data_IF_686084504559
#
_entry.id   IF_686084504559
#
_cell.length_a   1.000
_cell.length_b   1.000
_cell.length_c   1.000
_cell.angle_alpha   90.00
_cell.angle_beta   90.00
_cell.angle_gamma   90.00
#
_symmetry.space_group_name_H-M   'P 1'
#
loop_
_entity.id
_entity.type
_entity.pdbx_description
1 polymer ?
#
# COMPACT_ATOMS: atom_id res chain seq x y z
N UNK A 1 19.60 -30.30 40.98
CA UNK A 1 18.81 -29.12 40.93
C UNK A 1 18.86 -28.80 39.53
N UNK A 2 17.37 -29.02 39.37
CA UNK A 2 17.11 -28.25 38.11
C UNK A 2 16.49 -26.74 38.11
N UNK A 3 17.40 -26.57 37.47
CA UNK A 3 16.71 -25.02 37.06
C UNK A 3 15.33 -25.14 36.39
N UNK A 4 14.21 -24.60 37.83
CA UNK A 4 12.78 -24.31 36.01
C UNK A 4 13.13 -23.09 35.31
N UNK A 5 13.11 -23.55 34.33
CA UNK A 5 13.23 -22.68 33.25
C UNK A 5 11.47 -22.20 32.99
N UNK A 6 11.81 -20.79 33.98
CA UNK A 6 10.42 -20.09 33.76
C UNK A 6 9.99 -19.85 32.55
N UNK A 7 8.51 -19.83 32.21
CA UNK A 7 7.66 -19.92 31.03
C UNK A 7 7.97 -18.60 30.57
N UNK A 8 8.47 -18.56 29.22
CA UNK A 8 8.40 -17.14 28.61
C UNK A 8 7.30 -16.39 28.02
N UNK A 9 6.17 -16.56 29.03
CA UNK A 9 5.28 -15.72 29.19
C UNK A 9 5.22 -14.44 30.47
N UNK A 10 5.96 -15.01 31.53
CA UNK A 10 6.81 -14.25 32.43
C UNK A 10 7.80 -13.29 31.99
N UNK A 11 7.96 -12.99 31.10
CA UNK A 11 8.94 -11.84 29.97
C UNK A 11 7.74 -10.83 29.57
N UNK A 12 7.06 -10.94 29.18
CA UNK A 12 6.07 -10.70 28.30
C UNK A 12 5.49 -9.38 28.61
N UNK A 13 5.21 -9.20 30.15
CA UNK A 13 4.95 -7.52 31.15
C UNK A 13 6.30 -7.07 30.97
N UNK A 14 7.26 -7.50 31.36
CA UNK A 14 8.51 -6.90 31.68
C UNK A 14 8.94 -5.95 29.74
N UNK A 15 9.69 -7.23 28.95
CA UNK A 15 9.53 -6.20 27.81
C UNK A 15 8.80 -5.54 27.45
N UNK A 16 7.40 -5.73 27.41
CA UNK A 16 6.39 -4.91 26.84
C UNK A 16 6.70 -3.14 27.73
N UNK A 17 6.81 -3.64 29.02
CA UNK A 17 6.40 -2.08 29.99
C UNK A 17 8.20 -1.83 30.04
N UNK A 18 8.90 -2.31 29.44
CA UNK A 18 10.45 -1.31 29.01
C UNK A 18 10.33 -1.02 27.63
N UNK A 19 9.59 -1.32 26.79
CA UNK A 19 9.25 -1.23 25.47
C UNK A 19 8.25 -0.08 25.53
N UNK A 20 7.31 -0.24 26.23
CA UNK A 20 6.21 1.43 27.06
C UNK A 20 7.36 2.47 27.49
N UNK A 21 7.83 1.96 28.16
CA UNK A 21 8.98 3.25 29.18
C UNK A 21 9.99 3.66 27.90
N UNK A 22 9.83 2.78 26.74
CA UNK A 22 10.88 3.96 25.60
C UNK A 22 10.17 3.98 24.59
N UNK A 23 8.71 4.04 24.42
CA UNK A 23 8.06 4.72 23.34
C UNK A 23 7.17 5.54 23.06
N UNK A 24 7.73 6.46 23.96
CA UNK A 24 7.26 7.91 24.27
C UNK A 24 7.25 9.04 23.37
N UNK A 25 8.25 9.12 22.62
CA UNK A 25 8.25 10.00 21.53
C UNK A 25 8.82 9.02 20.42
N UNK A 26 8.50 10.22 18.76
CA UNK A 26 9.02 9.64 17.77
C UNK A 26 10.37 9.06 17.49
N UNK A 27 11.33 10.06 17.91
CA UNK A 27 13.20 10.25 18.44
C UNK A 27 13.57 8.81 19.24
N UNK A 28 12.90 7.97 20.02
CA UNK A 28 13.07 6.95 20.47
C UNK A 28 13.05 5.39 20.05
N UNK A 29 11.59 5.21 19.30
CA UNK A 29 11.46 4.33 18.18
C UNK A 29 12.17 4.34 17.37
N UNK A 30 13.29 4.82 16.23
CA UNK A 30 14.27 5.23 15.60
C UNK A 30 15.37 4.72 16.48
N UNK A 31 15.57 4.39 17.87
CA UNK A 31 16.85 4.17 18.67
C UNK A 31 16.55 2.87 18.55
N UNK A 32 15.11 2.11 19.09
CA UNK A 32 14.83 1.08 18.85
C UNK A 32 14.91 0.32 18.12
N UNK A 33 14.82 1.33 16.61
CA UNK A 33 14.44 0.89 15.22
C UNK A 33 16.38 0.02 15.02
N UNK A 34 17.55 1.22 15.23
CA UNK A 34 18.55 1.01 15.54
C UNK A 34 19.37 -0.12 16.06
N UNK A 35 18.74 -0.64 17.39
CA UNK A 35 18.95 -2.20 17.80
C UNK A 35 18.34 -3.12 17.57
N UNK A 36 17.34 -3.39 16.53
CA UNK A 36 16.92 -4.22 16.10
C UNK A 36 18.43 -4.22 14.58
N UNK A 37 18.17 -2.95 13.93
CA UNK A 37 18.90 -3.33 13.46
C UNK A 37 20.35 -3.60 13.08
N UNK A 38 20.98 -3.32 14.43
CA UNK A 38 22.44 -3.88 14.79
C UNK A 38 22.62 -5.42 14.99
N UNK A 39 23.47 -5.55 14.35
CA UNK A 39 23.66 -7.12 13.86
C UNK A 39 22.43 -7.88 13.21
N UNK A 40 22.03 -7.06 12.43
CA UNK A 40 21.05 -7.78 11.25
C UNK A 40 22.17 -8.06 10.01
N UNK A 41 22.73 -9.38 9.27
CA UNK A 41 23.60 -9.89 8.43
C UNK A 41 22.95 -8.71 7.03
N UNK A 42 23.65 -7.59 6.71
CA UNK A 42 22.74 -7.08 5.52
C UNK A 42 23.90 -7.78 4.58
N UNK A 43 23.66 -8.22 2.75
CA UNK A 43 24.56 -8.83 2.34
C UNK A 43 25.33 -7.95 1.61
N UNK A 44 25.48 -6.37 1.82
CA UNK A 44 26.43 -5.41 1.08
C UNK A 44 27.68 -5.11 1.96
N UNK A 45 26.92 -5.77 3.61
CA UNK A 45 28.39 -5.17 4.31
C UNK A 45 29.39 -6.19 4.75
N UNK A 46 29.83 -7.06 3.53
CA UNK A 46 30.52 -8.48 3.67
C UNK A 46 32.06 -7.34 2.64
N UNK A 47 31.79 -6.66 1.95
CA UNK A 47 32.61 -5.80 1.11
C UNK A 47 33.49 -5.26 1.48
N UNK A 48 33.57 -4.06 3.20
CA UNK A 48 34.69 -3.05 3.57
C UNK A 48 35.57 -4.08 4.50
N UNK A 49 36.75 -3.98 3.75
CA UNK A 49 38.06 -4.12 5.09
C UNK A 49 38.87 -5.07 5.64
N UNK A 50 39.45 -5.77 5.32
CA UNK A 50 40.35 -6.89 5.91
C UNK A 50 41.18 -7.49 4.89
N UNK A 51 42.06 -7.33 4.32
CA UNK A 51 43.03 -8.58 4.10
C UNK A 51 43.13 -9.84 5.17
N UNK A 52 42.76 -10.63 4.62
CA UNK A 52 43.28 -11.93 5.32
C UNK A 52 44.36 -12.33 4.47
N UNK A 53 45.20 -12.67 5.02
CA UNK A 53 46.87 -13.53 4.44
C UNK A 53 46.21 -15.05 3.79
N UNK A 54 46.20 -15.09 2.72
CA UNK A 54 46.55 -17.01 2.05
C UNK A 54 47.51 -17.44 3.38
N UNK A 55 46.75 -18.34 3.85
CA UNK A 55 47.60 -19.25 4.51
C UNK A 55 47.28 -20.26 5.88
N UNK A 56 46.50 -20.93 5.33
CA UNK A 56 46.66 -22.37 6.14
C UNK A 56 44.84 -23.00 6.32
N UNK A 57 45.00 -24.04 5.27
CA UNK A 57 43.85 -24.93 5.30
C UNK A 57 43.25 -25.64 7.03
N UNK A 58 42.12 -24.73 7.89
CA UNK A 58 41.47 -25.31 8.66
C UNK A 58 40.14 -25.88 8.51
N UNK A 59 40.14 -26.61 8.84
CA UNK A 59 38.66 -27.52 8.99
C UNK A 59 37.66 -26.87 8.92
N UNK A 60 36.60 -27.04 8.17
CA UNK A 60 34.68 -26.92 7.90
C UNK A 60 34.83 -27.92 8.79
N UNK A 61 34.26 -27.85 9.98
CA UNK A 61 33.48 -28.25 10.58
C UNK A 61 32.24 -27.47 10.69
N UNK A 62 30.89 -28.04 11.03
CA UNK A 62 29.64 -27.29 11.19
C UNK A 62 29.96 -25.83 12.06
N UNK A 63 29.46 -24.71 11.19
CA UNK A 63 28.74 -23.46 12.04
C UNK A 63 27.26 -23.33 11.62
N UNK A 64 26.62 -24.10 11.84
CA UNK A 64 25.46 -23.89 11.70
C UNK A 64 24.10 -23.03 12.30
N UNK A 65 23.80 -21.99 11.12
CA UNK A 65 22.64 -21.53 11.64
C UNK A 65 22.64 -20.51 12.96
N UNK A 66 23.56 -20.03 13.13
CA UNK A 66 23.48 -19.10 14.75
C UNK A 66 22.93 -18.10 13.86
N UNK A 67 21.29 -17.32 14.02
CA UNK A 67 21.39 -16.15 13.72
C UNK A 67 22.00 -15.37 14.52
N UNK A 68 21.61 -13.91 13.73
CA UNK A 68 22.31 -12.84 14.51
C UNK A 68 21.49 -12.13 15.15
N UNK A 69 22.01 -11.39 16.19
CA UNK A 69 21.18 -10.88 17.72
C UNK A 69 20.20 -10.46 17.20
N UNK A 70 20.27 -8.95 16.21
CA UNK A 70 19.09 -8.93 15.32
C UNK A 70 17.56 -9.37 15.03
N UNK A 71 17.87 -10.40 14.17
CA UNK A 71 17.64 -11.44 13.59
C UNK A 71 16.52 -12.27 14.82
N UNK A 72 17.31 -12.73 15.81
CA UNK A 72 16.74 -13.27 16.90
C UNK A 72 15.53 -12.89 17.26
N UNK A 73 15.62 -11.01 17.38
CA UNK A 73 14.75 -9.98 18.55
C UNK A 73 13.75 -10.01 17.28
N UNK A 74 13.84 -9.91 16.26
CA UNK A 74 13.01 -9.96 15.40
C UNK A 74 11.56 -10.92 15.16
N UNK A 75 12.56 -12.11 14.68
CA UNK A 75 11.74 -13.84 15.24
C UNK A 75 11.33 -13.83 16.41
N UNK A 76 11.87 -13.33 17.72
CA UNK A 76 10.83 -13.64 18.84
C UNK A 76 10.09 -12.29 18.51
N UNK A 77 9.75 -11.39 18.53
CA UNK A 77 8.61 -9.81 18.21
C UNK A 77 7.70 -10.36 17.23
N UNK A 78 8.23 -11.09 16.36
CA UNK A 78 6.78 -11.85 15.22
C UNK A 78 6.11 -13.00 15.76
N UNK A 79 6.86 -13.88 16.89
CA UNK A 79 6.34 -15.05 17.12
C UNK A 79 5.73 -14.46 18.24
N UNK A 80 5.93 -13.44 19.28
CA UNK A 80 4.80 -12.94 20.44
C UNK A 80 3.66 -12.36 19.32
N UNK A 81 3.93 -11.61 18.78
CA UNK A 81 2.32 -10.99 18.02
C UNK A 81 1.78 -12.33 17.91
N UNK A 82 2.21 -13.14 17.44
CA UNK A 82 0.94 -13.98 17.03
C UNK A 82 1.03 -14.87 18.05
N UNK A 83 1.94 -15.14 18.70
CA UNK A 83 1.37 -15.95 20.00
C UNK A 83 -0.20 -14.67 21.04
N UNK A 84 -0.04 -13.46 20.33
CA UNK A 84 -0.67 -12.69 21.53
C UNK A 84 -1.99 -12.30 20.87
N UNK A 85 -2.57 -13.22 19.45
CA UNK A 85 -3.71 -13.69 19.24
C UNK A 85 -4.93 -13.18 19.65
N UNK A 86 -6.08 -12.80 20.27
CA UNK A 86 -6.94 -13.12 20.62
C UNK A 86 -8.26 -14.28 20.44
N UNK A 87 -8.21 -15.05 21.32
CA UNK A 87 -9.28 -15.41 20.93
C UNK A 87 -10.81 -15.03 21.36
N UNK A 88 -11.97 -15.89 20.12
CA UNK A 88 -13.45 -15.26 19.37
C UNK A 88 -14.17 -14.83 20.90
N UNK A 89 -14.61 -13.73 20.82
CA UNK A 89 -15.38 -12.83 21.74
C UNK A 89 -14.80 -12.29 23.33
N UNK A 90 -14.02 -12.08 22.99
CA UNK A 90 -13.03 -10.96 24.24
C UNK A 90 -12.80 -9.72 23.58
N UNK A 91 -13.18 -8.49 24.62
CA UNK A 91 -12.44 -7.26 24.03
C UNK A 91 -11.21 -6.95 24.11
N UNK A 92 -10.56 -6.29 23.03
CA UNK A 92 -9.17 -5.82 23.69
C UNK A 92 -9.13 -4.28 24.43
N UNK A 93 -8.21 -4.14 25.06
CA UNK A 93 -7.96 -2.92 25.69
C UNK A 93 -7.41 -1.79 24.73
N UNK A 94 -7.26 -0.86 25.06
CA UNK A 94 -7.01 0.16 23.81
C UNK A 94 -5.21 0.30 24.01
N UNK A 95 -4.78 -0.22 25.47
CA UNK A 95 -3.63 -0.29 25.77
C UNK A 95 -2.94 -1.52 24.65
N UNK A 96 -3.70 -2.60 24.50
CA UNK A 96 -3.13 -3.81 24.33
C UNK A 96 -3.02 -3.37 22.78
N UNK A 97 -3.95 -2.57 21.79
CA UNK A 97 -3.97 -2.09 20.52
C UNK A 97 -3.18 -1.27 20.27
N UNK A 98 -2.96 -0.84 20.76
CA UNK A 98 -1.23 0.41 20.96
C UNK A 98 -0.19 -0.39 20.88
N UNK A 99 0.22 -1.33 22.05
CA UNK A 99 1.66 -2.21 21.93
C UNK A 99 1.47 -3.03 20.54
N UNK A 100 0.37 -3.48 20.09
CA UNK A 100 0.41 -4.19 18.54
C UNK A 100 1.17 -3.68 17.87
N UNK A 101 0.45 -2.10 17.31
CA UNK A 101 0.26 -1.21 16.48
C UNK A 101 2.16 -0.89 16.95
N UNK A 102 2.62 -0.09 17.98
CA UNK A 102 3.60 -0.11 17.70
C UNK A 102 4.90 -1.40 17.50
N UNK A 103 4.72 -2.50 18.01
CA UNK A 103 5.23 -3.48 17.61
C UNK A 103 5.40 -3.81 16.68
N UNK A 104 4.46 -3.38 15.30
CA UNK A 104 4.15 -3.46 13.60
C UNK A 104 4.73 -2.71 12.95
N UNK A 105 4.96 -1.51 13.98
CA UNK A 105 5.46 0.13 13.65
C UNK A 105 6.86 -0.24 13.69
N UNK A 106 7.71 -0.55 14.37
CA UNK A 106 8.53 -1.94 14.49
C UNK A 106 9.36 -1.86 12.99
N UNK A 107 8.41 -3.00 12.68
CA UNK A 107 8.79 -4.05 11.37
C UNK A 107 8.92 -2.92 10.22
N UNK A 108 7.42 -2.36 10.29
CA UNK A 108 7.81 -1.51 8.89
C UNK A 108 9.06 -0.42 9.18
N UNK A 109 9.06 0.11 9.92
CA UNK A 109 10.48 1.32 10.15
C UNK A 109 11.57 0.74 9.73
N UNK A 110 11.41 -0.92 10.35
CA UNK A 110 13.18 -1.15 9.22
C UNK A 110 12.94 -1.72 8.28
N UNK A 111 11.89 -1.59 7.38
CA UNK A 111 11.47 -2.02 5.90
C UNK A 111 11.91 -0.66 5.19
N UNK A 112 11.44 0.67 5.48
CA UNK A 112 11.19 2.25 5.12
C UNK A 112 12.84 2.71 5.51
N UNK A 113 13.27 2.12 6.29
CA UNK A 113 14.13 2.72 6.35
C UNK A 113 15.93 3.01 5.65
N UNK A 114 15.30 2.08 4.04
CA UNK A 114 15.85 1.73 3.24
C UNK A 114 15.84 2.72 1.92
N UNK A 115 14.82 3.72 2.10
CA UNK A 115 14.08 4.30 1.28
C UNK A 115 14.78 5.67 1.31
N UNK A 116 15.68 6.13 0.93
CA UNK A 116 16.31 7.44 -0.11
C UNK A 116 16.45 7.27 -1.73
N UNK A 117 15.47 7.89 -1.99
CA UNK A 117 15.45 7.46 -4.02
C UNK A 117 17.02 8.57 -4.53
N UNK A 118 17.53 8.82 -3.90
CA UNK A 118 18.78 10.02 -3.95
C UNK A 118 20.15 8.67 -4.15
N UNK A 119 20.76 8.92 -5.16
CA UNK A 119 21.54 7.68 -5.68
C UNK A 119 22.33 7.73 -7.00
N UNK A 120 23.13 7.29 -7.23
CA UNK A 120 23.69 6.61 -8.56
C UNK A 120 22.56 5.11 -8.80
N UNK A 121 22.56 4.68 -9.78
CA UNK A 121 22.03 3.55 -10.66
C UNK A 121 22.89 2.01 -9.63
N UNK A 122 23.92 2.59 -9.29
CA UNK A 122 24.38 1.02 -8.12
C UNK A 122 23.84 1.18 -6.77
N UNK A 123 23.81 2.42 -6.45
CA UNK A 123 23.20 2.45 -4.90
C UNK A 123 22.01 1.94 -5.00
N UNK A 124 21.19 2.57 -6.38
CA UNK A 124 19.56 2.05 -6.28
C UNK A 124 19.56 0.33 -6.31
N UNK A 125 20.46 -0.12 -7.04
CA UNK A 125 20.27 -1.73 -7.28
C UNK A 125 20.36 -2.24 -5.75
N UNK A 126 21.96 -1.56 -4.76
CA UNK A 126 22.23 -2.47 -3.63
C UNK A 126 20.79 -2.03 -2.87
N UNK A 127 19.99 -0.63 -2.80
CA UNK A 127 18.99 -0.33 -1.77
C UNK A 127 17.79 -1.55 -2.51
N UNK A 128 17.48 -1.94 -3.56
CA UNK A 128 16.80 -2.74 -3.87
C UNK A 128 16.67 -4.62 -3.22
N UNK A 129 18.31 -4.76 -3.44
CA UNK A 129 18.79 -5.87 -3.22
C UNK A 129 18.63 -6.35 -1.15
N UNK A 130 19.08 -5.02 -1.08
CA UNK A 130 18.80 -4.77 0.72
C UNK A 130 17.54 -4.68 0.92
N UNK A 131 16.99 -4.03 0.84
CA UNK A 131 15.38 -4.60 0.63
C UNK A 131 14.53 -5.69 0.62
N UNK A 132 14.92 -6.40 -0.27
CA UNK A 132 14.37 -7.55 -0.99
C UNK A 132 15.05 -8.29 0.59
N UNK A 133 16.09 -8.76 0.92
CA UNK A 133 16.62 -9.37 1.75
C UNK A 133 16.13 -8.96 3.03
N UNK A 134 15.73 -7.73 3.62
CA UNK A 134 15.04 -7.67 5.01
C UNK A 134 13.57 -7.86 4.52
N UNK A 135 13.01 -7.81 3.66
CA UNK A 135 11.61 -8.13 3.09
C UNK A 135 11.62 -10.01 3.50
N UNK A 136 12.14 -10.62 3.22
CA UNK A 136 12.81 -11.94 3.01
C UNK A 136 13.00 -12.54 4.05
N UNK A 137 13.57 -12.10 4.98
CA UNK A 137 13.90 -12.33 6.02
C UNK A 137 12.59 -12.17 7.34
N UNK A 138 11.67 -11.02 7.21
CA UNK A 138 10.96 -10.78 7.84
C UNK A 138 9.29 -12.15 7.64
N UNK A 139 9.56 -11.89 6.35
CA UNK A 139 8.50 -13.16 5.63
C UNK A 139 8.96 -14.21 6.37
N UNK A 140 10.17 -14.66 6.22
CA UNK A 140 10.80 -16.33 6.47
C UNK A 140 10.49 -16.22 8.35
N UNK A 141 10.18 -15.61 9.04
CA UNK A 141 10.03 -14.95 10.42
C UNK A 141 8.46 -15.31 10.82
N UNK A 142 7.66 -14.96 9.56
CA UNK A 142 6.09 -15.11 9.89
C UNK A 142 5.25 -14.09 9.62
N UNK A 143 6.18 -12.64 9.48
CA UNK A 143 5.74 -11.17 9.19
C UNK A 143 4.41 -11.13 7.88
N UNK A 144 4.33 -12.17 7.29
CA UNK A 144 3.44 -11.76 6.14
C UNK A 144 1.87 -12.70 6.65
N UNK A 145 2.32 -13.73 7.82
CA UNK A 145 0.85 -14.02 8.20
C UNK A 145 0.69 -13.00 9.39
N UNK A 146 1.41 -12.43 9.77
CA UNK A 146 0.84 -11.03 11.06
C UNK A 146 0.25 -10.46 10.11
N UNK A 147 0.62 -9.78 9.16
CA UNK A 147 0.16 -8.53 8.00
C UNK A 147 -0.93 -9.17 7.77
N UNK A 148 -1.37 -10.06 7.21
CA UNK A 148 -2.96 -10.77 7.04
C UNK A 148 -3.62 -10.45 7.86
N UNK A 149 -3.14 -11.61 9.44
CA UNK A 149 -4.00 -11.33 10.27
C UNK A 149 -4.70 -9.80 10.56
N UNK A 150 -3.39 -9.48 10.95
CA UNK A 150 -4.45 -7.75 11.58
C UNK A 150 -4.79 -7.46 10.56
N UNK A 151 -4.58 -6.95 9.11
CA UNK A 151 -5.49 -6.34 7.71
C UNK A 151 -6.99 -6.80 8.32
N UNK A 152 -7.12 -8.35 8.28
CA UNK A 152 -8.50 -9.26 8.53
C UNK A 152 -9.42 -7.88 9.60
N UNK A 153 -8.67 -7.52 10.41
CA UNK A 153 -9.44 -7.08 11.75
C UNK A 153 -10.42 -6.08 11.38
N UNK A 154 -11.69 -5.85 12.16
CA UNK A 154 -12.66 -4.83 12.19
C UNK A 154 -12.00 -3.77 13.02
N UNK A 155 -11.15 -3.99 13.73
CA UNK A 155 -10.35 -2.97 14.57
C UNK A 155 -9.87 -2.02 13.86
N UNK A 156 -9.81 -0.73 13.52
CA UNK A 156 -9.46 0.27 12.47
C UNK A 156 -7.66 0.29 12.53
N UNK A 157 -7.28 0.71 14.04
CA UNK A 157 -6.40 0.32 14.48
C UNK A 157 -5.06 -0.52 13.52
N UNK A 158 -5.54 -1.76 14.33
CA UNK A 158 -5.05 -2.82 14.02
C UNK A 158 -4.94 -3.21 12.22
N UNK A 159 -6.06 -2.96 11.93
CA UNK A 159 -6.33 -3.44 10.54
C UNK A 159 -5.18 -2.49 9.41
N UNK A 160 -5.11 -1.14 10.02
CA UNK A 160 -4.23 0.11 9.35
C UNK A 160 -2.52 -0.45 9.21
N UNK A 161 -2.79 -0.85 10.50
CA UNK A 161 -1.39 -1.37 11.06
C UNK A 161 -0.35 -2.54 9.62
N UNK A 162 -1.92 -3.68 9.81
CA UNK A 162 -1.54 -4.98 9.16
C UNK A 162 -1.80 -4.42 7.71
N UNK A 163 -2.48 -3.32 6.93
CA UNK A 163 -2.25 -3.12 5.96
C UNK A 163 -0.95 -2.68 5.50
N UNK A 164 0.00 -1.39 6.23
CA UNK A 164 0.84 -0.97 6.30
C UNK A 164 2.25 -2.10 6.33
N UNK A 165 2.13 -2.97 6.95
CA UNK A 165 3.36 -4.07 6.87
C UNK A 165 3.16 -4.72 5.76
N UNK A 166 1.45 -5.27 5.09
CA UNK A 166 1.49 -6.17 4.02
C UNK A 166 1.90 -4.99 3.33
N UNK A 167 1.78 -3.73 2.73
CA UNK A 167 2.42 -3.11 1.61
C UNK A 167 4.18 -3.24 1.84
N UNK A 168 4.87 -2.82 2.87
CA UNK A 168 5.73 -2.53 2.85
C UNK A 168 6.67 -3.91 2.74
N UNK A 169 5.86 -5.06 2.81
CA UNK A 169 6.76 -6.38 2.70
C UNK A 169 6.54 -6.94 1.33
N UNK A 170 5.43 -6.04 0.54
CA UNK A 170 5.41 -6.11 -1.54
C UNK A 170 5.99 -5.10 -1.75
N UNK A 171 6.36 -4.14 -1.36
CA UNK A 171 6.94 -3.27 -2.06
C UNK A 171 8.08 -3.84 -2.77
N UNK A 172 7.70 -3.27 -4.32
CA UNK A 172 8.73 -3.76 -5.41
C UNK A 172 8.20 -4.96 -6.02
N UNK A 173 7.08 -5.86 -5.69
CA UNK A 173 6.54 -6.72 -6.46
C UNK A 173 7.08 -7.87 -5.83
N UNK A 174 7.42 -7.98 -4.51
CA UNK A 174 8.28 -9.21 -4.28
C UNK A 174 7.39 -10.27 -4.22
N UNK A 175 7.83 -11.39 -4.69
CA UNK A 175 7.28 -12.47 -5.22
C UNK A 175 7.45 -13.36 -4.28
N UNK A 176 8.18 -13.72 -3.78
CA UNK A 176 8.43 -14.58 -2.26
C UNK A 176 7.50 -14.15 -1.25
N UNK A 177 7.46 -12.79 -1.07
CA UNK A 177 5.97 -12.98 0.35
C UNK A 177 5.05 -13.06 -0.67
N UNK A 178 4.39 -12.49 -2.07
CA UNK A 178 3.07 -12.70 -2.43
C UNK A 178 2.94 -14.40 -2.58
N UNK A 179 4.10 -15.48 -2.87
CA UNK A 179 3.80 -16.97 -2.86
C UNK A 179 3.73 -16.90 -1.54
N UNK A 180 4.04 -16.56 -0.43
CA UNK A 180 3.73 -17.04 0.71
C UNK A 180 2.55 -16.71 1.60
N UNK A 181 1.98 -15.48 1.25
CA UNK A 181 0.47 -14.72 1.33
C UNK A 181 -0.36 -15.45 0.63
N UNK A 182 -0.25 -16.19 -0.64
CA UNK A 182 -1.03 -16.73 -1.85
C UNK A 182 -1.82 -18.44 -0.75
N UNK A 183 -0.38 -19.17 -0.15
CA UNK A 183 -0.06 -20.22 0.12
C UNK A 183 -1.03 -20.13 1.07
N UNK A 184 -0.78 -18.83 2.44
CA UNK A 184 -1.17 -18.87 3.22
C UNK A 184 -2.87 -18.29 2.97
N UNK A 185 -3.38 -17.73 2.24
CA UNK A 185 -4.63 -17.27 1.93
C UNK A 185 -5.39 -18.70 1.45
N UNK A 186 -4.89 -19.73 0.66
CA UNK A 186 -5.12 -20.92 -0.07
C UNK A 186 -5.60 -22.26 1.00
N UNK A 187 -4.58 -21.83 1.98
CA UNK A 187 -4.59 -23.02 3.52
C UNK A 187 -5.81 -23.60 3.80
N UNK A 188 -5.93 -24.98 3.76
CA UNK A 188 -6.91 -25.68 4.61
C UNK A 188 -6.66 -26.01 5.47
N UNK A 189 -7.79 -26.26 6.46
CA UNK A 189 -7.90 -27.31 7.55
C UNK A 189 -7.32 -26.49 8.46
N UNK A 190 -6.29 -26.86 9.42
CA UNK A 190 -5.43 -26.31 10.48
C UNK A 190 -4.74 -24.67 10.40
N UNK A 191 -4.39 -25.03 9.19
CA UNK A 191 -3.33 -23.95 8.68
C UNK A 191 -4.43 -22.60 8.47
N UNK A 192 -5.62 -22.83 7.56
CA UNK A 192 -6.40 -21.82 7.66
C UNK A 192 -6.65 -21.07 9.08
N UNK A 193 -6.47 -22.13 9.99
CA UNK A 193 -6.57 -21.21 11.61
C UNK A 193 -5.59 -20.19 11.76
N UNK A 194 -4.67 -20.26 10.75
CA UNK A 194 -3.21 -19.58 11.63
C UNK A 194 -3.45 -17.73 10.79
N UNK A 195 -4.23 -18.16 10.04
CA UNK A 195 -4.56 -16.41 9.46
C UNK A 195 -5.82 -15.79 9.56
N UNK A 196 -6.80 -16.17 10.91
CA UNK A 196 -7.35 -15.51 11.27
C UNK A 196 -7.53 -14.62 11.65
N UNK A 197 -8.25 -13.30 11.79
CA UNK A 197 -8.48 -12.46 12.16
C UNK A 197 -7.84 -12.06 13.70
N UNK A 198 -6.22 -10.74 13.60
CA UNK A 198 -5.80 -10.99 14.72
C UNK A 198 -6.77 -10.54 16.12
N UNK A 199 -8.06 -9.75 15.91
CA UNK A 199 -8.54 -9.44 17.01
C UNK A 199 -9.80 -10.41 17.75
N UNK A 200 -10.13 -11.69 17.07
CA UNK A 200 -10.84 -12.94 16.88
C UNK A 200 -12.09 -12.35 16.44
N UNK A 201 -12.05 -11.37 15.65
CA UNK A 201 -12.94 -11.46 14.76
C UNK A 201 -13.54 -12.04 13.51
N UNK A 202 -14.83 -12.74 13.15
CA UNK A 202 -15.05 -13.80 12.32
C UNK A 202 -14.71 -13.02 10.90
N UNK A 203 -14.12 -14.04 9.65
CA UNK A 203 -13.94 -13.05 8.34
C UNK A 203 -12.70 -13.97 7.88
N UNK A 204 -12.21 -13.31 6.56
CA UNK A 204 -11.02 -13.32 5.36
C UNK A 204 -10.68 -12.31 5.02
N UNK A 205 -8.93 -12.07 4.81
CA UNK A 205 -8.34 -10.87 4.35
C UNK A 205 -9.65 -10.34 3.49
N UNK A 206 -9.55 -11.29 2.37
CA UNK A 206 -10.65 -11.23 0.98
C UNK A 206 -12.11 -10.46 1.12
N UNK A 207 -12.81 -10.69 2.45
CA UNK A 207 -13.86 -10.01 3.28
C UNK A 207 -13.74 -8.98 3.61
N UNK A 208 -12.32 -8.86 4.32
CA UNK A 208 -12.60 -7.18 5.09
C UNK A 208 -11.85 -6.47 4.23
N UNK A 209 -11.23 -6.76 3.23
CA UNK A 209 -10.96 -5.79 1.84
C UNK A 209 -12.39 -5.52 1.45
N UNK A 210 -12.91 -6.37 0.75
CA UNK A 210 -14.11 -5.87 -0.06
C UNK A 210 -15.25 -4.72 0.93
N UNK A 211 -14.85 -5.20 2.34
CA UNK A 211 -15.71 -4.32 3.48
C UNK A 211 -15.41 -2.77 3.86
N UNK A 212 -13.89 -2.83 3.63
CA UNK A 212 -13.39 -1.78 3.17
C UNK A 212 -13.50 -0.81 1.91
N UNK A 213 -13.72 -1.36 0.99
CA UNK A 213 -14.07 -1.04 -0.30
C UNK A 213 -15.45 -0.11 -0.82
N UNK A 214 -16.21 -1.04 0.04
CA UNK A 214 -17.54 -0.60 0.14
C UNK A 214 -17.48 0.65 1.11
N UNK A 215 -16.57 0.82 1.93
CA UNK A 215 -16.87 1.67 3.18
C UNK A 215 -16.17 2.93 2.33
N UNK A 216 -15.10 2.76 2.08
CA UNK A 216 -14.73 3.70 0.82
C UNK A 216 -15.75 4.89 -0.01
N UNK A 217 -16.43 4.13 -0.49
CA UNK A 217 -17.85 4.52 -1.07
C UNK A 217 -18.26 5.27 -0.39
N UNK A 218 -18.74 4.82 0.39
CA UNK A 218 -19.64 5.69 1.62
C UNK A 218 -18.63 7.35 2.15
N UNK A 219 -17.25 7.28 2.37
CA UNK A 219 -16.61 7.69 2.46
C UNK A 219 -16.52 8.81 1.77
N UNK A 220 -16.71 8.68 0.35
CA UNK A 220 -16.08 9.57 -0.80
C UNK A 220 -17.46 11.08 -0.73
N UNK A 221 -17.93 10.79 0.02
CA UNK A 221 -19.04 12.01 0.24
C UNK A 221 -19.21 12.60 1.82
N UNK A 222 -18.53 11.62 2.77
CA UNK A 222 -18.85 11.84 4.17
C UNK A 222 -17.17 13.17 4.38
N UNK A 223 -15.94 12.53 3.50
CA UNK A 223 -15.04 13.59 3.58
C UNK A 223 -15.20 14.54 2.75
N UNK A 224 -16.20 14.97 1.68
CA UNK A 224 -16.44 16.19 0.64
C UNK A 224 -17.05 17.01 1.90
N UNK A 225 -18.33 16.25 2.96
CA UNK A 225 -18.73 16.79 3.63
C UNK A 225 -17.77 17.42 4.88
N UNK A 226 -16.89 17.06 4.95
CA UNK A 226 -16.18 17.38 6.23
C UNK A 226 -15.36 18.59 5.73
N UNK A 227 -14.68 18.28 4.37
CA UNK A 227 -13.78 18.98 4.36
C UNK A 227 -14.55 20.63 3.90
N UNK A 228 -15.97 20.74 3.37
CA UNK A 228 -16.32 22.31 3.45
C UNK A 228 -17.07 22.56 4.76
N UNK A 229 -16.83 21.47 5.95
CA UNK A 229 -17.24 22.26 7.35
C UNK A 229 -16.16 22.53 7.89
N UNK A 230 -14.72 22.32 7.00
CA UNK A 230 -13.01 22.40 7.73
C UNK A 230 -13.27 23.87 7.58
N UNK A 231 -13.47 23.95 5.42
CA UNK A 231 -13.62 25.57 5.15
C UNK A 231 -14.41 26.28 5.85
N UNK A 232 -15.94 26.39 6.42
CA UNK A 232 -16.30 27.02 6.63
C UNK A 232 -15.67 27.65 8.22
N UNK A 233 -15.71 26.34 9.21
CA UNK A 233 -14.43 26.96 10.20
C UNK A 233 -13.20 27.92 10.11
N UNK A 234 -12.20 27.17 9.35
CA UNK A 234 -11.45 28.10 8.79
C UNK A 234 -11.99 29.66 8.93
N UNK A 235 -12.82 30.09 7.48
CA UNK A 235 -13.15 31.19 7.46
C UNK A 235 -13.73 31.48 8.67
N UNK A 236 -14.86 30.86 9.42
CA UNK A 236 -15.09 31.65 10.50
C UNK A 236 -13.90 31.89 11.77
N UNK A 237 -13.06 31.39 12.18
CA UNK A 237 -11.64 31.35 12.52
C UNK A 237 -10.76 32.37 12.30
N UNK A 238 -10.85 32.65 11.15
CA UNK A 238 -10.26 33.90 10.64
C UNK A 238 -10.94 35.37 10.73
N UNK A 239 -11.66 35.30 10.90
CA UNK A 239 -12.68 36.37 10.95
C UNK A 239 -12.71 36.75 12.70
N UNK A 240 -12.97 36.26 13.24
CA UNK A 240 -12.34 36.08 14.75
C UNK A 240 -11.41 35.92 15.67
N UNK A 241 -10.01 35.95 14.60
CA UNK A 241 -8.82 35.36 15.45
C UNK A 241 -8.52 36.71 16.28
N UNK A 242 -8.66 38.07 15.83
CA UNK A 242 -7.81 39.17 16.63
C UNK A 242 -8.87 39.26 17.79
N UNK A 243 -9.72 38.82 18.11
CA UNK A 243 -10.84 38.81 19.70
C UNK A 243 -10.43 37.68 20.87
N UNK A 244 -9.63 36.36 20.02
CA UNK A 244 -9.84 35.16 20.74
C UNK A 244 -8.49 35.19 21.18
N UNK A 245 -8.17 34.75 22.47
CA UNK A 245 -7.36 34.35 23.31
C UNK A 245 -6.07 33.39 22.34
N UNK A 246 -4.66 33.48 22.81
CA UNK A 246 -4.21 32.64 21.86
C UNK A 246 -4.09 31.29 22.10
N UNK A 247 -4.31 31.05 23.41
CA UNK A 247 -4.52 29.59 24.00
C UNK A 247 -5.96 29.20 22.99
N UNK A 248 -7.10 30.23 23.08
CA UNK A 248 -7.99 29.39 22.40
C UNK A 248 -7.98 29.44 20.61
N UNK A 249 -7.19 30.49 19.93
CA UNK A 249 -6.84 30.74 18.49
C UNK A 249 -6.12 28.93 18.35
N UNK A 250 -5.05 28.42 19.02
CA UNK A 250 -4.41 27.23 19.00
C UNK A 250 -5.73 26.35 18.94
N UNK A 251 -6.56 26.15 19.66
CA UNK A 251 -7.46 24.96 20.06
C UNK A 251 -8.48 24.90 19.04
N UNK A 252 -8.90 26.43 18.58
CA UNK A 252 -9.83 26.01 17.23
C UNK A 252 -9.26 26.10 16.17
N UNK A 253 -7.77 26.19 15.74
CA UNK A 253 -6.68 26.33 14.80
C UNK A 253 -6.41 24.53 14.94
N UNK A 254 -6.80 23.66 15.66
CA UNK A 254 -6.41 22.22 15.33
C UNK A 254 -7.63 21.46 15.46
N UNK A 255 -8.72 21.75 15.76
CA UNK A 255 -10.19 21.30 15.25
C UNK A 255 -10.37 21.62 13.81
N UNK A 256 -10.02 22.65 13.51
CA UNK A 256 -9.93 23.30 11.79
C UNK A 256 -9.21 22.66 10.90
N UNK A 257 -8.09 21.61 11.61
CA UNK A 257 -7.19 21.37 10.64
C UNK A 257 -7.34 20.04 11.00
N UNK A 258 -8.08 19.07 11.40
CA UNK A 258 -8.20 17.78 12.05
C UNK A 258 -8.38 17.03 10.54
N UNK A 259 -7.39 16.75 10.35
CA UNK A 259 -7.80 15.24 8.93
C UNK A 259 -9.12 14.27 9.47
N UNK A 260 -9.64 14.17 8.21
CA UNK A 260 -10.81 13.27 8.29
C UNK A 260 -10.36 12.00 8.75
N UNK A 261 -11.10 11.51 9.84
CA UNK A 261 -10.90 9.99 10.30
C UNK A 261 -11.14 9.06 9.44
N UNK A 262 -10.55 8.66 8.53
CA UNK A 262 -10.31 7.52 7.46
C UNK A 262 -10.62 6.28 8.12
N UNK A 263 -11.54 5.57 8.01
CA UNK A 263 -11.78 4.33 8.76
C UNK A 263 -11.42 3.19 7.35
N UNK A 264 -11.76 3.30 5.68
CA UNK A 264 -11.84 2.75 4.89
C UNK A 264 -10.60 2.01 4.50
N UNK A 265 -9.32 3.20 4.85
CA UNK A 265 -8.03 3.07 4.52
C UNK A 265 -7.85 2.81 2.77
N UNK A 266 -8.24 3.51 1.98
CA UNK A 266 -8.59 2.83 0.93
C UNK A 266 -7.50 2.91 -0.28
N UNK A 267 -6.56 3.58 0.01
CA UNK A 267 -5.18 4.19 -0.47
C UNK A 267 -4.38 2.54 -0.05
N UNK A 268 -4.58 2.30 0.81
CA UNK A 268 -3.85 1.31 1.38
C UNK A 268 -4.42 -0.60 1.00
N UNK A 269 -5.35 0.01 0.87
CA UNK A 269 -6.46 -1.45 0.56
C UNK A 269 -6.27 -1.97 -1.12
N UNK A 270 -6.02 -0.15 -1.78
CA UNK A 270 -6.30 -0.74 -3.26
C UNK A 270 -4.46 -1.00 -3.24
N UNK A 271 -3.46 -0.49 -2.38
CA UNK A 271 -2.23 -0.40 -2.45
C UNK A 271 -2.05 -2.20 -2.55
N UNK A 272 -2.44 -2.00 -1.72
CA UNK A 272 -2.35 -4.02 -0.87
C UNK A 272 -2.74 -4.80 -1.96
N UNK A 273 -4.16 -4.49 -2.29
CA UNK A 273 -4.41 -5.43 -3.51
C UNK A 273 -3.71 -5.56 -4.80
N UNK A 274 -3.29 -4.28 -5.17
CA UNK A 274 -2.23 -3.84 -6.60
C UNK A 274 -0.88 -4.62 -5.95
N UNK A 275 -0.43 -4.66 -5.05
CA UNK A 275 0.92 -4.93 -5.01
C UNK A 275 0.78 -6.85 -4.94
N UNK A 276 -0.19 -7.49 -4.48
CA UNK A 276 -0.74 -8.96 -4.28
C UNK A 276 -0.50 -9.56 -5.72
N UNK A 277 -0.97 -8.50 -6.66
CA UNK A 277 -1.07 -8.96 -8.52
C UNK A 277 0.52 -8.71 -9.00
N UNK A 278 1.24 -7.44 -8.57
CA UNK A 278 2.56 -7.14 -9.18
C UNK A 278 2.80 -8.40 -9.74
N UNK A 279 4.06 -8.21 -10.97
CA UNK A 279 4.36 -8.78 -11.68
C UNK A 279 3.62 -9.93 -12.29
N UNK A 280 2.32 -9.64 -12.61
CA UNK A 280 1.68 -10.57 -13.55
C UNK A 280 1.20 -12.02 -12.41
N UNK A 281 0.46 -11.77 -11.38
CA UNK A 281 0.55 -13.29 -10.34
C UNK A 281 -1.08 -13.26 -10.83
N UNK A 282 -0.88 -14.22 -12.09
CA UNK A 282 -2.17 -14.98 -12.33
C UNK A 282 -3.16 -15.58 -11.13
N UNK A 283 -2.18 -16.34 -10.44
CA UNK A 283 -3.02 -17.01 -9.29
C UNK A 283 -3.45 -16.02 -8.41
N UNK A 284 -2.93 -14.80 -7.93
CA UNK A 284 -3.66 -14.11 -6.84
C UNK A 284 -4.57 -13.05 -7.85
N UNK A 285 -4.82 -13.21 -9.08
CA UNK A 285 -5.55 -12.30 -9.61
C UNK A 285 -6.84 -13.02 -9.74
N UNK A 286 -6.96 -14.74 -10.33
CA UNK A 286 -7.66 -14.93 -10.04
C UNK A 286 -8.36 -15.35 -9.02
N UNK A 287 -7.73 -15.53 -7.61
CA UNK A 287 -7.97 -15.58 -6.66
C UNK A 287 -8.82 -14.85 -5.57
N UNK A 288 -7.90 -13.31 -5.88
CA UNK A 288 -9.13 -12.25 -5.54
C UNK A 288 -10.47 -12.35 -6.35
N UNK A 289 -10.59 -12.76 -7.60
CA UNK A 289 -12.00 -12.64 -7.78
C UNK A 289 -12.86 -14.37 -7.21
N UNK A 290 -12.76 -14.65 -7.40
CA UNK A 290 -13.15 -16.14 -6.78
C UNK A 290 -12.02 -17.57 -6.18
N UNK A 291 -12.48 -17.52 -4.82
CA UNK A 291 -11.72 -18.74 -4.14
C UNK A 291 -12.75 -20.14 -3.96
N UNK A 292 -12.40 -20.79 -4.51
CA UNK A 292 -13.41 -21.86 -4.73
C UNK A 292 -13.13 -23.06 -3.30
N UNK A 293 -12.22 -22.96 -2.40
CA UNK A 293 -12.41 -23.45 -1.45
C UNK A 293 -13.32 -23.03 -0.36
N UNK A 294 -13.93 -21.80 -0.78
CA UNK A 294 -14.84 -21.03 0.46
C UNK A 294 -16.36 -21.08 0.36
N UNK A 295 -16.88 -21.21 0.83
CA UNK A 295 -18.85 -21.53 0.69
C UNK A 295 -18.97 -20.20 0.27
N UNK A 296 -18.47 -19.11 -0.29
CA UNK A 296 -19.34 -17.90 -1.08
C UNK A 296 -17.93 -17.18 -1.51
N UNK A 297 -17.46 -17.28 -2.73
CA UNK A 297 -16.90 -16.26 -3.31
C UNK A 297 -17.08 -14.68 -2.98
N UNK A 298 -15.96 -14.04 -2.80
CA UNK A 298 -15.91 -12.87 -2.77
C UNK A 298 -15.50 -12.41 -3.88
N UNK A 299 -15.69 -10.82 -5.29
CA UNK A 299 -15.21 -10.86 -6.03
C UNK A 299 -14.64 -9.37 -5.80
N UNK A 300 -13.42 -9.34 -5.31
CA UNK A 300 -12.95 -8.06 -4.95
C UNK A 300 -12.87 -6.59 -5.87
N UNK A 301 -12.56 -7.27 -7.64
CA UNK A 301 -12.54 -6.73 -8.48
C UNK A 301 -13.96 -5.83 -9.45
N UNK A 302 -14.73 -6.61 -8.77
CA UNK A 302 -16.57 -5.85 -8.97
C UNK A 302 -16.36 -4.50 -7.65
N UNK A 303 -16.06 -5.09 -6.45
CA UNK A 303 -15.99 -3.82 -5.27
C UNK A 303 -14.84 -3.14 -5.68
N UNK A 304 -14.17 -2.84 -6.22
CA UNK A 304 -12.85 -1.89 -7.17
C UNK A 304 -13.51 -1.14 -8.01
N UNK A 305 -14.49 -1.76 -9.20
CA UNK A 305 -14.81 -1.59 -10.28
C UNK A 305 -16.51 -0.47 -9.93
N UNK A 306 -16.86 -1.03 -8.52
CA UNK A 306 -17.79 -0.19 -7.94
C UNK A 306 -17.50 1.22 -7.44
N UNK A 307 -16.16 1.19 -6.79
CA UNK A 307 -15.16 2.72 -5.91
C UNK A 307 -15.41 3.67 -7.03
N UNK A 308 -14.55 2.71 -8.81
CA UNK A 308 -14.22 3.61 -9.90
C UNK A 308 -15.47 4.68 -10.34
N UNK A 309 -16.82 3.85 -10.03
CA UNK A 309 -18.14 4.22 -10.91
C UNK A 309 -18.86 5.41 -9.72
N UNK A 310 -18.59 5.23 -8.34
CA UNK A 310 -18.97 6.21 -7.53
C UNK A 310 -17.82 7.29 -7.49
N UNK A 311 -17.11 6.97 -7.53
CA UNK A 311 -15.26 8.24 -7.68
C UNK A 311 -15.92 8.66 -8.92
N UNK A 312 -16.34 8.41 -10.00
CA UNK A 312 -16.37 8.88 -11.52
C UNK A 312 -17.57 10.10 -11.04
N UNK A 313 -18.69 10.11 -10.20
CA UNK A 313 -19.79 10.87 -10.08
C UNK A 313 -19.23 12.21 -9.17
N UNK A 314 -17.95 11.91 -8.24
CA UNK A 314 -18.23 12.57 -7.35
C UNK A 314 -16.75 13.37 -7.01
N UNK A 315 -16.09 13.01 -8.34
CA UNK A 315 -14.16 13.28 -8.51
C UNK A 315 -14.08 14.63 -7.98
N UNK A 316 -13.44 14.98 -8.09
CA UNK A 316 -12.65 16.38 -7.72
C UNK A 316 -11.00 16.08 -6.55
N UNK A 317 -10.78 16.88 -6.15
CA UNK A 317 -8.79 16.76 -6.23
C UNK A 317 -8.96 16.45 -4.82
N UNK A 318 -9.94 16.19 -4.11
CA UNK A 318 -9.88 15.74 -2.61
C UNK A 318 -9.78 13.90 -2.96
N UNK A 319 -10.49 13.79 -3.53
CA UNK A 319 -10.30 12.02 -3.97
C UNK A 319 -9.82 11.15 -5.15
N UNK A 320 -9.08 12.34 -5.78
CA UNK A 320 -8.70 12.31 -7.07
C UNK A 320 -7.82 10.47 -6.37
N UNK A 321 -6.93 10.68 -5.59
CA UNK A 321 -5.80 10.14 -5.43
C UNK A 321 -6.31 8.15 -5.33
N UNK A 322 -7.51 8.42 -4.30
CA UNK A 322 -8.72 6.87 -4.80
C UNK A 322 -8.40 6.04 -6.17
N UNK A 323 -9.04 7.51 -7.02
CA UNK A 323 -9.20 7.21 -8.72
C UNK A 323 -8.22 6.36 -9.14
N UNK A 324 -7.07 6.79 -8.95
CA UNK A 324 -5.45 6.93 -9.58
C UNK A 324 -5.27 5.51 -9.02
N UNK A 325 -4.85 5.15 -7.34
CA UNK A 325 -5.07 3.95 -7.03
C UNK A 325 -6.26 2.79 -7.78
N UNK A 326 -7.30 3.19 -7.67
CA UNK A 326 -8.52 2.40 -8.75
C UNK A 326 -7.96 1.79 -9.53
N UNK A 327 -7.42 2.57 -10.74
CA UNK A 327 -6.74 2.17 -12.21
C UNK A 327 -5.61 1.72 -12.35
N UNK A 328 -4.37 2.17 -10.97
CA UNK A 328 -3.55 1.42 -11.39
C UNK A 328 -3.89 -0.30 -10.45
N UNK A 329 -4.71 -0.73 -9.87
CA UNK A 329 -4.79 -1.76 -9.04
C UNK A 329 -5.71 -2.52 -9.91
N UNK A 330 -6.61 -2.16 -11.12
CA UNK A 330 -7.08 -2.56 -11.83
C UNK A 330 -6.29 -2.75 -13.19
N UNK A 331 -5.55 -2.13 -13.51
CA UNK A 331 -4.62 -2.59 -14.47
C UNK A 331 -3.48 -3.59 -13.52
N UNK A 332 -2.92 -3.98 -12.87
CA UNK A 332 -2.36 -5.14 -12.11
C UNK A 332 -3.08 -6.14 -12.31
N UNK A 333 -4.61 -6.07 -11.70
CA UNK A 333 -5.32 -7.05 -11.50
C UNK A 333 -5.78 -7.98 -13.46
N UNK A 334 -5.51 -6.91 -14.12
CA UNK A 334 -6.20 -7.51 -15.63
C UNK A 334 -4.68 -7.85 -16.95
N UNK A 335 -3.61 -7.00 -16.24
CA UNK A 335 -2.43 -7.08 -16.96
C UNK A 335 -2.20 -8.49 -16.87
N UNK A 336 -1.28 -9.30 -17.74
CA UNK A 336 -0.58 -10.54 -18.17
C UNK A 336 -1.72 -12.02 -18.02
N UNK A 337 -2.93 -11.72 -17.59
CA UNK A 337 -3.93 -12.16 -17.09
C UNK A 337 -4.75 -12.82 -18.52
N UNK A 338 -3.87 -14.40 -18.97
CA UNK A 338 -4.59 -15.18 -20.47
C UNK A 338 -4.92 -15.84 -20.09
N UNK A 339 -6.10 -15.88 -18.60
CA UNK A 339 -7.21 -16.56 -18.45
C UNK A 339 -8.39 -15.51 -18.74
N UNK A 340 -8.14 -14.29 -19.51
CA UNK A 340 -9.63 -13.29 -19.60
C UNK A 340 -10.18 -13.66 -18.58
N UNK A 341 -10.37 -14.05 -16.88
CA UNK A 341 -10.92 -14.35 -16.46
C UNK A 341 -11.62 -12.71 -15.96
N UNK A 342 -10.13 -11.94 -15.11
CA UNK A 342 -10.79 -10.75 -14.53
C UNK A 342 -10.98 -9.62 -15.61
N UNK A 343 -11.13 -10.01 -16.51
CA UNK A 343 -11.24 -9.02 -18.15
C UNK A 343 -12.83 -9.27 -17.89
N UNK A 344 -13.58 -10.29 -18.43
CA UNK A 344 -14.68 -10.54 -18.51
C UNK A 344 -15.68 -10.11 -17.24
N UNK A 345 -14.92 -10.56 -16.07
CA UNK A 345 -15.93 -9.92 -15.15
C UNK A 345 -16.22 -8.37 -14.98
N UNK A 346 -15.06 -7.75 -15.75
CA UNK A 346 -15.26 -6.23 -15.56
C UNK A 346 -15.97 -5.53 -16.57
N UNK A 347 -15.95 -6.09 -18.04
CA UNK A 347 -16.64 -5.94 -18.96
C UNK A 347 -18.32 -6.33 -18.62
N UNK A 348 -18.47 -7.48 -17.85
CA UNK A 348 -19.82 -7.57 -16.91
C UNK A 348 -20.70 -6.21 -16.45
N UNK A 349 -19.80 -5.74 -16.00
CA UNK A 349 -20.26 -4.11 -15.29
C UNK A 349 -20.70 -3.10 -16.02
N UNK A 350 -20.76 -1.69 -15.21
CA UNK A 350 -20.65 -0.50 -15.72
C UNK A 350 -19.14 0.07 -15.47
N UNK A 351 -18.12 -0.33 -16.34
CA UNK A 351 -16.84 0.00 -16.07
C UNK A 351 -16.37 1.05 -17.43
N UNK A 352 -16.75 0.78 -18.69
CA UNK A 352 -16.31 0.67 -19.36
C UNK A 352 -17.30 2.52 -19.48
N UNK A 353 -18.80 2.51 -19.47
CA UNK A 353 -19.39 3.72 -19.23
C UNK A 353 -19.13 4.68 -18.34
N UNK A 354 -18.08 4.11 -17.18
CA UNK A 354 -17.57 5.08 -16.23
C UNK A 354 -15.93 5.47 -16.79
N UNK A 355 -15.29 4.94 -17.30
CA UNK A 355 -14.05 4.94 -17.87
C UNK A 355 -14.50 5.92 -19.24
N UNK A 356 -15.33 5.85 -20.27
CA UNK A 356 -15.93 6.64 -21.35
C UNK A 356 -16.12 8.58 -21.09
N UNK A 357 -16.74 8.00 -19.13
CA UNK A 357 -17.06 9.54 -18.90
C UNK A 357 -16.00 10.59 -18.10
N UNK A 358 -14.67 9.47 -17.69
CA UNK A 358 -13.42 9.84 -17.00
C UNK A 358 -12.36 10.45 -18.33
N UNK A 359 -12.94 9.90 -19.56
CA UNK A 359 -11.92 10.57 -20.63
C UNK A 359 -12.86 11.60 -21.07
N UNK A 360 -13.76 12.19 -21.11
CA UNK A 360 -14.87 13.30 -21.76
C UNK A 360 -14.26 14.61 -21.67
N UNK A 361 -14.03 15.48 -22.56
CA UNK A 361 -13.10 16.60 -22.28
C UNK A 361 -14.02 17.61 -22.13
N UNK A 362 -15.36 17.67 -21.42
CA UNK A 362 -16.37 18.47 -20.69
C UNK A 362 -15.78 18.56 -19.51
N UNK A 363 -15.04 17.56 -19.11
CA UNK A 363 -14.71 17.79 -17.54
C UNK A 363 -13.04 18.03 -17.86
N UNK A 364 -12.54 18.38 -19.16
CA UNK A 364 -11.51 19.68 -18.84
C UNK A 364 -11.93 20.91 -18.94
N UNK A 365 -12.97 21.15 -19.57
CA UNK A 365 -13.17 22.44 -19.78
C UNK A 365 -14.28 23.08 -18.81
N UNK A 366 -14.54 22.16 -17.54
CA UNK A 366 -14.76 22.86 -16.05
C UNK A 366 -16.60 23.21 -16.55
N UNK A 367 -17.17 22.49 -17.55
CA UNK A 367 -18.92 22.57 -17.88
C UNK A 367 -19.93 22.09 -17.12
N UNK A 368 -19.27 21.26 -15.86
CA UNK A 368 -20.03 21.16 -14.94
C UNK A 368 -20.61 22.23 -14.06
N UNK A 369 -21.98 21.71 -13.53
CA UNK A 369 -22.70 23.53 -13.02
C UNK A 369 -22.60 23.50 -11.45
N UNK A 370 -21.93 23.10 -11.14
CA UNK A 370 -21.28 23.89 -9.85
C UNK A 370 -19.02 23.50 -10.20
N UNK A 371 -19.09 24.84 -10.28
CA UNK A 371 -17.49 25.09 -10.76
C UNK A 371 -16.58 25.18 -9.08
N UNK A 372 -16.54 24.40 -8.35
CA UNK A 372 -16.64 24.39 -6.96
C UNK A 372 -14.74 23.23 -6.96
N UNK A 373 -14.50 22.18 -8.17
CA UNK A 373 -13.31 21.17 -8.13
C UNK A 373 -13.08 21.47 -9.58
N UNK A 374 -12.05 21.85 -9.78
CA UNK A 374 -11.28 21.59 -11.35
C UNK A 374 -10.05 20.83 -10.56
N UNK A 375 -9.72 19.58 -11.32
CA UNK A 375 -8.64 18.49 -11.29
C UNK A 375 -7.81 19.97 -12.18
N UNK A 376 -6.28 19.69 -11.30
CA UNK A 376 -5.27 20.47 -12.45
C UNK A 376 -5.05 19.61 -13.81
N UNK A 377 -4.86 20.25 -14.04
CA UNK A 377 -3.64 19.30 -15.94
C UNK A 377 -3.12 18.28 -15.67
N UNK A 378 -2.41 17.93 -14.34
CA UNK A 378 -1.76 17.24 -14.19
C UNK A 378 -2.14 15.80 -13.81
N UNK A 379 -3.05 15.93 -12.96
CA UNK A 379 -4.21 14.75 -12.29
C UNK A 379 -5.05 14.70 -13.53
N UNK A 380 -5.27 15.40 -14.89
CA UNK A 380 -6.54 14.70 -15.61
C UNK A 380 -5.33 13.72 -16.54
N UNK A 381 -4.48 14.43 -16.84
CA UNK A 381 -3.03 13.50 -17.57
C UNK A 381 -3.00 12.28 -17.04
N UNK A 382 -2.30 12.18 -15.38
CA UNK A 382 -2.27 11.41 -15.25
C UNK A 382 -3.34 9.70 -15.23
N UNK A 383 -5.03 10.46 -14.92
CA UNK A 383 -5.85 9.81 -15.03
C UNK A 383 -6.17 9.39 -16.59
N UNK A 384 -6.12 10.09 -17.79
CA UNK A 384 -6.03 9.90 -18.53
C UNK A 384 -5.25 8.67 -19.52
N UNK A 385 -4.02 8.92 -18.42
CA UNK A 385 -3.24 7.93 -18.97
C UNK A 385 -3.20 6.58 -18.17
N UNK A 386 -3.81 6.56 -16.85
CA UNK A 386 -4.39 5.33 -16.09
C UNK A 386 -5.48 4.37 -16.87
N UNK A 387 -6.38 5.06 -17.60
CA UNK A 387 -7.72 5.19 -17.81
C UNK A 387 -7.21 3.95 -19.34
N UNK A 388 -5.98 4.72 -20.32
CA UNK A 388 -5.96 4.42 -21.41
C UNK A 388 -5.01 2.58 -20.59
N UNK A 389 -4.06 2.94 -20.13
CA UNK A 389 -3.35 1.14 -19.32
C UNK A 389 -3.93 0.10 -18.92
N UNK A 390 -5.47 0.86 -18.13
CA UNK A 390 -6.42 -0.61 -17.94
C UNK A 390 -6.92 -0.78 -19.46
N UNK A 391 -7.37 0.20 -20.65
CA UNK A 391 -8.13 -0.52 -21.39
C UNK A 391 -7.07 -1.37 -22.56
N UNK A 392 -5.69 -0.89 -22.63
CA UNK A 392 -4.75 -1.96 -22.98
C UNK A 392 -4.66 -2.89 -22.44
N UNK A 393 -4.69 -3.33 -21.09
CA UNK A 393 -4.42 -4.30 -20.40
C UNK A 393 -5.39 -5.07 -20.36
N UNK A 394 -6.90 -4.82 -20.29
CA UNK A 394 -8.34 -5.36 -20.59
C UNK A 394 -8.34 -6.11 -22.13
N UNK A 395 -7.39 -5.06 -23.17
CA UNK A 395 -7.17 -5.99 -24.62
C UNK A 395 -6.02 -6.76 -24.62
N UNK A 396 -5.39 -6.98 -23.97
CA UNK A 396 -4.54 -8.21 -24.28
C UNK A 396 -4.93 -9.15 -24.52
N UNK A 397 -3.99 -10.24 -25.43
CA UNK A 397 -4.54 -11.52 -25.93
C UNK A 397 -5.35 -11.23 -27.37
N UNK A 398 -5.53 -11.72 -28.01
CA UNK A 398 -6.22 -11.86 -29.49
C UNK A 398 -7.30 -12.25 -30.03
N UNK A 399 -8.05 -11.41 -30.62
CA UNK A 399 -9.80 -11.33 -30.20
C UNK A 399 -10.43 -11.36 -29.46
N UNK A 400 -9.89 -10.41 -28.11
CA UNK A 400 -10.60 -10.50 -26.91
C UNK A 400 -12.10 -9.90 -27.05
N UNK A 401 -12.57 -10.11 -26.19
CA UNK A 401 -14.09 -10.22 -26.01
C UNK A 401 -14.01 -8.58 -25.78
N UNK A 402 -13.19 -8.10 -25.36
CA UNK A 402 -12.77 -6.93 -24.46
C UNK A 402 -12.51 -5.62 -25.56
N UNK A 403 -11.94 -6.09 -26.51
CA UNK A 403 -11.61 -5.41 -27.88
C UNK A 403 -12.80 -5.25 -28.62
N UNK A 404 -13.92 -6.03 -28.55
CA UNK A 404 -14.97 -5.80 -29.23
C UNK A 404 -16.10 -5.05 -28.74
N UNK A 405 -15.90 -5.02 -27.16
CA UNK A 405 -16.87 -4.24 -26.20
C UNK A 405 -16.39 -2.75 -26.09
N UNK A 406 -15.43 -2.36 -26.46
CA UNK A 406 -14.53 -1.28 -26.21
C UNK A 406 -14.97 -0.65 -27.95
N UNK A 407 -14.89 -1.14 -28.72
CA UNK A 407 -15.20 -0.74 -30.08
C UNK A 407 -16.57 -0.17 -29.99
N UNK A 408 -17.30 -0.64 -29.36
CA UNK A 408 -19.09 -0.82 -29.42
C UNK A 408 -19.44 0.50 -28.43
N UNK A 409 -18.51 0.89 -27.41
CA UNK A 409 -19.06 1.15 -26.34
C UNK A 409 -18.91 2.52 -25.82
N UNK A 410 -17.02 2.33 -26.17
CA UNK A 410 -16.22 3.83 -26.38
C UNK A 410 -15.94 4.51 -27.37
N UNK A 411 -15.78 6.46 -27.16
CA UNK A 411 -15.58 7.05 -28.44
C UNK A 411 -14.50 6.92 -28.49
N UNK A 412 -13.69 6.04 -29.51
CA UNK A 412 -12.76 6.11 -29.96
C UNK A 412 -11.98 7.02 -31.10
N UNK A 413 -12.71 7.71 -31.43
CA UNK A 413 -12.61 9.13 -32.23
C UNK A 413 -11.81 10.12 -31.25
N UNK A 414 -12.79 10.54 -30.06
CA UNK A 414 -11.79 11.20 -29.39
C UNK A 414 -10.97 10.61 -28.49
N UNK A 415 -10.42 9.54 -28.39
CA UNK A 415 -9.07 8.78 -27.35
C UNK A 415 -7.97 8.59 -28.93
N UNK A 416 -8.43 8.54 -29.74
CA UNK A 416 -7.56 8.38 -30.79
C UNK A 416 -6.85 10.38 -30.96
N UNK A 417 -8.05 11.36 -30.72
CA UNK A 417 -7.65 12.46 -30.98
C UNK A 417 -6.59 13.26 -29.62
N UNK A 418 -7.19 13.01 -28.73
CA UNK A 418 -6.76 12.84 -26.51
C UNK A 418 -5.27 12.11 -27.32
N UNK A 419 -5.11 11.19 -27.55
CA UNK A 419 -3.42 10.56 -27.99
C UNK A 419 -2.62 11.29 -28.86
N UNK A 420 -3.43 11.43 -29.97
CA UNK A 420 -2.32 12.33 -30.56
C UNK A 420 -1.90 13.73 -30.49
N UNK A 421 -2.70 14.61 -29.78
CA UNK A 421 -2.40 15.55 -28.57
C UNK A 421 -1.44 15.33 -27.61
N UNK A 422 -1.68 14.50 -26.79
CA UNK A 422 -0.21 13.97 -25.86
C UNK A 422 0.93 13.65 -26.81
N UNK A 423 0.60 12.99 -27.59
CA UNK A 423 1.94 12.64 -28.51
C UNK A 423 2.93 13.85 -28.86
N UNK A 424 1.91 15.16 -29.48
CA UNK A 424 2.47 16.05 -30.18
C UNK A 424 3.02 17.15 -29.12
N UNK A 425 2.11 17.14 -28.15
CA UNK A 425 2.99 17.92 -26.67
C UNK A 425 4.12 17.04 -26.52
N UNK A 426 4.28 16.06 -26.51
CA UNK A 426 5.46 14.97 -26.00
C UNK A 426 6.69 15.53 -26.90
N UNK A 427 6.52 15.46 -28.44
CA UNK A 427 7.25 15.55 -29.44
C UNK A 427 7.57 16.96 -28.95
N UNK A 428 7.33 17.95 -29.18
CA UNK A 428 7.60 19.16 -28.37
C UNK A 428 8.30 19.38 -27.36
N UNK A 429 8.23 19.05 -26.09
CA UNK A 429 8.71 19.13 -25.28
C UNK A 429 10.06 18.38 -25.15
N UNK A 430 10.23 17.25 -25.82
CA UNK A 430 11.12 16.18 -26.27
C UNK A 430 12.43 17.42 -27.44
N UNK A 431 11.69 17.94 -28.48
CA UNK A 431 12.10 18.59 -29.01
C UNK A 431 12.96 20.12 -27.87
N UNK A 432 12.24 20.47 -27.01
CA UNK A 432 12.85 21.55 -26.39
C UNK A 432 13.77 20.94 -25.28
N UNK A 433 13.79 19.76 -24.99
CA UNK A 433 15.17 19.20 -24.04
C UNK A 433 16.25 18.46 -24.94
N UNK A 434 16.08 18.34 -26.37
CA UNK A 434 17.08 18.29 -27.50
C UNK A 434 17.78 19.57 -27.45
N UNK A 435 16.83 20.82 -27.55
CA UNK A 435 17.95 22.30 -27.86
C UNK A 435 18.64 22.07 -26.63
N UNK A 436 18.00 22.05 -25.08
CA UNK A 436 18.79 22.42 -24.22
C UNK A 436 19.99 21.40 -23.57
N UNK A 437 19.82 20.38 -24.17
CA UNK A 437 21.10 19.51 -24.60
C UNK A 437 22.29 19.90 -25.42
N UNK A 438 22.06 20.27 -26.29
CA UNK A 438 22.66 21.37 -27.26
C UNK A 438 23.63 21.74 -26.82
N UNK A 439 23.03 22.75 -25.70
CA UNK A 439 23.61 24.20 -25.73
C UNK A 439 23.93 24.13 -23.72
N UNK A 440 25.50 23.40 -23.66
CA UNK A 440 25.57 23.28 -22.15
C UNK A 440 25.58 24.32 -21.32
N UNK A 441 25.42 25.93 -21.37
CA UNK A 441 25.78 26.66 -20.59
C UNK A 441 24.75 27.37 -19.94
N UNK A 442 23.52 26.49 -20.11
CA UNK A 442 22.22 26.88 -19.78
C UNK A 442 21.53 25.99 -18.62
N UNK A 443 22.02 25.76 -17.39
CA UNK A 443 22.34 25.62 -15.99
C UNK A 443 21.04 23.83 -15.94
N UNK A 444 22.06 22.94 -15.13
CA UNK A 444 21.12 21.57 -14.64
C UNK A 444 20.08 21.51 -13.60
N UNK A 445 19.31 23.25 -13.47
CA UNK A 445 17.96 22.73 -12.53
C UNK A 445 16.91 22.56 -13.15
N UNK A 446 16.76 23.23 -14.46
CA UNK A 446 15.32 23.58 -15.37
C UNK A 446 15.31 21.49 -15.68
N UNK A 447 16.12 21.03 -16.11
CA UNK A 447 16.29 19.77 -16.50
C UNK A 447 15.43 18.61 -15.94
N UNK A 448 15.40 18.76 -14.40
CA UNK A 448 15.01 17.74 -13.76
C UNK A 448 13.78 18.06 -13.39
N UNK A 449 12.91 18.87 -13.61
CA UNK A 449 11.79 19.62 -12.83
C UNK A 449 10.52 19.33 -14.38
N UNK A 450 11.16 19.35 -15.50
CA UNK A 450 10.53 19.35 -16.97
C UNK A 450 10.39 17.84 -17.31
#
# INVERSE_FOLDING_TARGET
EDEEVLHPQEHIGGFLDAFYNLSGADGELDKLVAIFLEGIQDPVSSREGGLIPLGKKAKAHHKKDELAQGERLLKILISQIKASRIVQGKSMSHEFVYRIESSVGVLIRILDSIDEEEGSEAEQAEKEQLLKSRQDMLNSFGGSEVALMLASCQDDDLSKAGLELAVNLLRRGNRDVQNTMMQALTATGRRAADIRPFDGTEGSLVLSLRQRLRLAVKEIRERKTHLEVQEEKRAALEEIKDTLSAATRVAMQQEADQSFPEKAFATRTLELVRLLCEGHNNAMQDYLREQPAQNTAIDIWSAVTDLVINLDFELDSSNFEILEKCLETLVEGTQGNLSQFVSDALLETKLLDALDRLLDPARELGSSVAGKFKLDKEKLCSMHHGVILLLKAMCEGTESKAEKRCLGQMQLDYISALANEYYKNWLTDRKELRKLELNPLSKKADIKKR
#
